data_IF_685933898276
#
_entry.id   IF_685933898276
#
_cell.length_a   1.000
_cell.length_b   1.000
_cell.length_c   1.000
_cell.angle_alpha   90.00
_cell.angle_beta   90.00
_cell.angle_gamma   90.00
#
_symmetry.space_group_name_H-M   'P 1'
#
loop_
_entity.id
_entity.type
_entity.pdbx_description
1 polymer ?
#
# COMPACT_ATOMS: atom_id res chain seq x y z
N UNK A 1 5.53 19.08 -1.90
CA UNK A 1 4.52 18.97 -2.12
C UNK A 1 4.25 20.07 -3.01
N UNK A 2 4.12 19.56 -4.06
CA UNK A 2 4.08 21.06 -5.44
C UNK A 2 2.76 20.44 -6.37
N UNK A 3 1.84 20.72 -6.09
CA UNK A 3 0.37 20.60 -6.64
C UNK A 3 0.20 22.10 -7.86
N UNK A 4 0.98 22.36 -8.86
CA UNK A 4 0.42 23.14 -9.93
C UNK A 4 1.21 22.60 -11.17
N UNK A 5 0.02 21.72 -11.81
CA UNK A 5 -0.09 22.04 -13.21
C UNK A 5 -1.74 21.19 -13.55
N UNK A 6 -2.80 21.10 -13.38
CA UNK A 6 -3.75 20.86 -13.62
C UNK A 6 -4.42 21.85 -14.12
N UNK A 7 -4.83 22.09 -15.25
CA UNK A 7 -5.78 22.93 -16.01
C UNK A 7 -6.81 22.56 -16.22
N UNK A 8 -8.05 22.36 -15.33
CA UNK A 8 -9.03 21.86 -15.25
C UNK A 8 -10.10 23.14 -14.78
N UNK A 9 -10.62 22.84 -16.39
CA UNK A 9 -12.00 23.89 -17.02
C UNK A 9 -12.45 23.77 -16.25
N UNK A 10 -13.36 25.23 -15.33
CA UNK A 10 -14.36 25.76 -14.30
C UNK A 10 -15.70 24.65 -15.02
N UNK A 11 -16.07 23.91 -14.88
CA UNK A 11 -17.41 23.13 -15.19
C UNK A 11 -17.42 22.09 -14.62
N UNK A 12 -17.61 21.46 -13.11
CA UNK A 12 -17.84 20.70 -11.96
C UNK A 12 -18.04 20.63 -11.14
N UNK A 13 -18.70 20.82 -10.19
CA UNK A 13 -19.04 21.13 -9.23
C UNK A 13 -18.47 19.98 -8.36
N UNK A 14 -16.84 20.13 -8.08
CA UNK A 14 -15.47 18.95 -7.59
C UNK A 14 -16.08 18.04 -6.41
N UNK A 15 -16.99 17.86 -6.10
CA UNK A 15 -17.21 16.10 -4.78
C UNK A 15 -15.99 15.51 -5.04
N UNK A 16 -14.53 16.02 -3.83
CA UNK A 16 -13.64 15.83 -4.17
C UNK A 16 -13.65 13.94 -3.40
N UNK A 17 -15.12 13.78 -3.08
CA UNK A 17 -15.32 12.52 -2.41
C UNK A 17 -15.21 11.06 -3.72
N UNK A 18 -15.68 11.85 -5.01
CA UNK A 18 -15.95 10.91 -6.77
C UNK A 18 -14.23 10.93 -6.77
N UNK A 19 -13.87 12.36 -6.83
CA UNK A 19 -11.96 12.12 -7.18
C UNK A 19 -11.53 11.19 -6.58
N UNK A 20 -11.69 11.19 -5.30
CA UNK A 20 -10.85 9.92 -4.64
C UNK A 20 -11.75 8.50 -5.09
N UNK A 21 -12.75 8.58 -5.22
CA UNK A 21 -13.30 7.10 -5.69
C UNK A 21 -12.71 6.92 -6.82
N UNK A 22 -12.71 7.59 -7.75
CA UNK A 22 -12.19 7.43 -9.18
C UNK A 22 -11.05 7.23 -9.13
N UNK A 23 -10.47 7.47 -8.41
CA UNK A 23 -8.73 7.11 -8.39
C UNK A 23 -8.07 5.86 -7.62
N UNK A 24 -9.18 5.66 -7.10
CA UNK A 24 -9.04 4.60 -6.18
C UNK A 24 -9.51 2.71 -6.84
N UNK A 25 -10.52 3.40 -7.91
CA UNK A 25 -11.01 2.69 -8.54
C UNK A 25 -9.56 2.16 -10.28
N UNK A 26 -8.93 3.18 -10.06
CA UNK A 26 -8.29 2.90 -11.64
C UNK A 26 -6.66 2.53 -10.81
N UNK A 27 -5.93 1.71 -11.60
CA UNK A 27 -4.93 0.70 -11.29
C UNK A 27 -3.77 2.04 -11.55
N UNK A 28 -3.80 2.73 -11.92
CA UNK A 28 -2.46 3.25 -12.17
C UNK A 28 -2.82 4.51 -11.11
N UNK A 29 -4.09 4.81 -10.87
CA UNK A 29 -4.01 6.30 -10.13
C UNK A 29 -4.11 5.73 -8.26
N UNK A 30 -4.56 4.57 -8.31
CA UNK A 30 -4.25 3.75 -6.76
C UNK A 30 -2.59 3.12 -6.79
N UNK A 31 -1.98 3.20 -7.80
CA UNK A 31 -0.71 2.29 -7.47
C UNK A 31 0.08 3.14 -6.80
N UNK A 32 0.40 4.87 -7.50
CA UNK A 32 0.62 5.97 -7.27
C UNK A 32 0.53 7.01 -6.02
N UNK A 33 -0.90 6.45 -5.58
CA UNK A 33 -1.25 7.10 -3.77
C UNK A 33 -0.37 6.26 -3.29
N UNK A 34 -0.41 4.70 -3.19
CA UNK A 34 0.09 3.65 -2.33
C UNK A 34 1.97 3.90 -2.83
N UNK A 35 2.37 4.15 -3.72
CA UNK A 35 4.08 4.57 -3.91
C UNK A 35 4.38 5.73 -3.18
N UNK A 36 3.47 6.89 -3.06
CA UNK A 36 3.83 7.96 -2.21
C UNK A 36 3.64 7.99 -1.27
N UNK A 37 2.87 6.84 -0.88
CA UNK A 37 2.70 6.58 1.09
C UNK A 37 4.08 6.02 1.22
N UNK A 38 4.07 5.13 0.66
CA UNK A 38 5.55 4.44 0.97
C UNK A 38 7.02 5.22 0.76
N UNK A 39 7.17 5.88 -0.21
CA UNK A 39 8.09 6.46 -0.25
C UNK A 39 8.37 7.88 0.93
N UNK A 40 6.93 7.92 1.60
CA UNK A 40 6.92 9.16 2.85
C UNK A 40 7.05 8.56 3.97
N UNK A 41 6.36 6.91 4.39
CA UNK A 41 6.48 6.43 5.63
C UNK A 41 7.27 4.86 5.63
N UNK A 42 7.93 4.62 4.86
CA UNK A 42 8.75 3.12 4.52
C UNK A 42 9.46 3.16 6.17
N UNK A 43 9.49 2.03 6.67
CA UNK A 43 10.53 2.06 7.80
C UNK A 43 10.03 0.48 8.08
N UNK A 44 11.84 -0.27 8.25
CA UNK A 44 11.46 -1.51 8.77
C UNK A 44 11.06 -1.96 9.29
N UNK A 45 10.00 -2.46 9.77
CA UNK A 45 8.58 -2.90 10.24
C UNK A 45 8.63 -4.04 10.75
N UNK A 46 9.28 -5.21 10.21
CA UNK A 46 9.49 -6.08 10.67
C UNK A 46 10.79 -6.60 11.73
N UNK A 47 11.46 -5.63 11.51
CA UNK A 47 12.73 -5.59 11.91
C UNK A 47 13.86 -6.27 12.00
N UNK A 48 14.17 -6.81 10.54
CA UNK A 48 14.59 -7.72 9.83
C UNK A 48 16.22 -6.93 9.33
N UNK A 49 15.78 -5.53 8.93
CA UNK A 49 17.44 -4.96 8.79
C UNK A 49 17.03 -4.39 7.28
N UNK A 50 16.44 -5.46 6.52
CA UNK A 50 15.88 -4.47 5.20
C UNK A 50 14.68 -4.21 4.83
N UNK A 51 14.73 -2.79 4.64
CA UNK A 51 12.96 -2.58 3.92
C UNK A 51 12.84 -2.70 2.38
N UNK A 52 11.73 -3.82 2.76
CA UNK A 52 11.19 -4.61 1.10
C UNK A 52 9.59 -4.81 1.18
N UNK A 53 9.19 -5.35 0.58
CA UNK A 53 7.85 -5.77 0.20
C UNK A 53 6.99 -5.94 1.62
N UNK A 54 7.59 -7.27 2.37
CA UNK A 54 7.14 -7.38 3.82
C UNK A 54 7.14 -5.96 4.28
N UNK A 55 7.86 -5.41 4.91
CA UNK A 55 7.23 -3.93 5.28
C UNK A 55 6.44 -2.77 4.37
N UNK A 56 6.47 -2.71 3.44
CA UNK A 56 5.28 -2.34 2.98
C UNK A 56 3.88 -2.97 2.85
N UNK A 57 4.04 -4.22 2.91
CA UNK A 57 2.72 -4.90 2.80
C UNK A 57 2.18 -4.36 4.83
N UNK A 58 3.16 -4.09 5.92
CA UNK A 58 2.74 -4.19 6.79
C UNK A 58 2.54 -2.79 7.66
N UNK A 59 2.89 -1.97 6.25
CA UNK A 59 2.78 -0.27 6.46
C UNK A 59 1.51 0.14 6.04
N UNK A 60 1.00 -0.55 5.16
CA UNK A 60 -0.07 -0.77 4.43
C UNK A 60 -1.86 -0.84 5.11
N UNK A 61 -1.66 -1.93 6.52
CA UNK A 61 -1.89 -3.03 7.06
C UNK A 61 -2.17 -2.22 7.92
N UNK A 62 -1.36 -2.05 8.69
CA UNK A 62 -0.67 -1.16 10.10
C UNK A 62 -1.31 0.24 10.41
N UNK A 63 -0.87 0.45 9.05
CA UNK A 63 -0.64 1.90 8.84
C UNK A 63 0.55 2.69 9.53
N UNK A 64 1.12 4.11 9.53
CA UNK A 64 2.57 4.42 9.75
C UNK A 64 2.38 4.08 11.38
N UNK A 65 2.11 4.68 12.29
CA UNK A 65 1.80 4.87 13.36
C UNK A 65 2.42 3.22 14.74
N UNK A 66 1.79 2.54 13.73
CA UNK A 66 1.54 0.74 14.24
C UNK A 66 2.42 -0.14 13.17
N UNK A 67 3.31 0.63 12.54
CA UNK A 67 3.97 -0.46 11.62
C UNK A 67 4.36 -1.85 12.30
N UNK A 68 5.15 -1.58 13.28
CA UNK A 68 5.69 -2.65 13.88
C UNK A 68 4.72 -3.33 14.70
N UNK A 69 3.48 -3.22 14.73
CA UNK A 69 2.43 -4.58 15.33
C UNK A 69 2.78 -5.68 14.33
N UNK A 70 2.77 -7.07 14.78
CA UNK A 70 2.81 -7.98 14.50
C UNK A 70 1.55 -8.49 13.77
N UNK A 71 1.81 -9.51 12.47
CA UNK A 71 0.33 -9.44 11.78
C UNK A 71 -0.28 -10.62 12.31
N UNK A 72 0.39 -11.95 13.55
CA UNK A 72 -0.57 -12.49 13.97
C UNK A 72 -1.41 -11.86 15.28
N UNK A 73 -1.37 -10.85 15.74
CA UNK A 73 -2.16 -10.44 16.44
C UNK A 73 -3.63 -10.82 16.60
N UNK A 74 -4.47 -10.58 15.48
CA UNK A 74 -6.05 -11.31 15.81
C UNK A 74 -6.38 -11.61 14.66
N UNK A 75 -7.12 -12.73 14.33
CA UNK A 75 -7.74 -13.06 12.70
C UNK A 75 -7.99 -12.28 12.04
N UNK A 76 -8.21 -10.80 12.01
CA UNK A 76 -7.76 -9.66 10.81
C UNK A 76 -6.66 -9.69 9.78
N UNK A 77 -5.29 -9.47 11.09
CA UNK A 77 -3.76 -9.08 10.59
C UNK A 77 -3.77 -10.64 10.04
N UNK A 78 -4.26 -11.79 10.78
CA UNK A 78 -3.19 -13.10 10.36
C UNK A 78 -4.08 -13.52 8.71
N UNK A 79 -5.40 -13.14 8.69
CA UNK A 79 -6.11 -13.37 7.05
C UNK A 79 -5.26 -12.32 5.89
N UNK A 80 -5.19 -11.35 6.49
CA UNK A 80 -4.55 -10.20 5.69
C UNK A 80 -2.93 -10.70 5.38
N UNK A 81 -1.99 -11.45 6.33
CA UNK A 81 -0.93 -11.54 6.19
C UNK A 81 -0.76 -12.72 5.43
N UNK A 82 -1.69 -14.11 5.84
CA UNK A 82 -1.80 -15.01 4.80
C UNK A 82 -1.39 -14.46 3.41
N UNK A 83 -3.31 -14.16 3.02
CA UNK A 83 -3.28 -13.61 1.54
C UNK A 83 -2.31 -12.99 0.79
N UNK A 84 -1.29 -11.91 1.63
CA UNK A 84 -0.46 -11.37 0.88
C UNK A 84 0.89 -12.65 0.57
N UNK A 85 0.81 -13.25 1.54
CA UNK A 85 2.28 -14.01 1.25
C UNK A 85 1.90 -15.04 0.34
N UNK A 86 0.47 -15.66 0.25
CA UNK A 86 -0.17 -16.38 -0.99
C UNK A 86 0.28 -16.14 -1.88
N UNK A 87 0.08 -14.22 -2.38
CA UNK A 87 0.26 -13.55 -3.72
C UNK A 87 1.70 -13.02 -3.79
N UNK A 88 2.23 -13.42 -2.49
CA UNK A 88 3.87 -12.98 -2.91
C UNK A 88 4.94 -13.09 -3.91
N UNK A 89 5.50 -12.69 -5.19
CA UNK A 89 6.07 -13.48 -5.76
C UNK A 89 7.61 -13.69 -5.07
N UNK A 90 8.24 -13.16 -4.22
CA UNK A 90 8.83 -12.78 -3.67
C UNK A 90 9.54 -14.16 -2.77
N UNK A 91 7.83 -14.99 -2.48
CA UNK A 91 8.15 -16.17 -1.38
C UNK A 91 8.39 -17.15 -2.54
N UNK A 92 9.42 -17.40 -3.53
CA UNK A 92 10.20 -18.50 -4.13
C UNK A 92 10.09 -20.03 -3.61
N UNK A 93 9.20 -20.24 -2.42
CA UNK A 93 9.05 -21.83 -2.21
C UNK A 93 8.19 -22.05 -3.05
N UNK A 94 7.07 -21.63 -4.04
CA UNK A 94 6.28 -21.81 -4.81
C UNK A 94 6.25 -21.97 -6.25
N UNK A 95 7.68 -21.09 -6.50
CA UNK A 95 7.80 -20.78 -8.00
C UNK A 95 9.19 -21.76 -8.30
N UNK A 96 9.67 -22.71 -7.49
CA UNK A 96 10.79 -23.25 -8.58
C UNK A 96 10.11 -24.03 -9.53
N UNK A 97 10.64 -23.19 -10.82
CA UNK A 97 10.18 -23.16 -12.04
C UNK A 97 11.09 -24.76 -12.57
N UNK A 98 10.55 -25.29 -13.00
CA UNK A 98 10.85 -26.76 -13.60
C UNK A 98 12.10 -26.22 -14.86
#
# INVERSE_FOLDING_TARGET
>A
MDSENITYSFQEEENIGAAYKKCTLDYQCSQRIVQQYFYRYSADCNGDGVTNCDDYAMLHFNGRALCQLRMDRNELSRNWWKNYTECDPLDSKKFEFY
#
